data_IF_745734579180
#
_entry.id   IF_745734579180
#
_cell.length_a   1.000
_cell.length_b   1.000
_cell.length_c   1.000
_cell.angle_alpha   90.00
_cell.angle_beta   90.00
_cell.angle_gamma   90.00
#
_symmetry.space_group_name_H-M   'P 1'
#
loop_
_entity.id
_entity.type
_entity.pdbx_description
1 polymer ?
#
# COMPACT_ATOMS: atom_id res chain seq x y z
N UNK A 1 17.94 37.00 -4.94
CA UNK A 1 17.10 37.92 -3.29
C UNK A 1 16.01 36.60 -3.16
N UNK A 2 16.01 36.06 -2.62
CA UNK A 2 14.36 35.41 -1.57
C UNK A 2 13.57 36.24 -1.22
N UNK A 3 12.32 36.36 -2.06
CA UNK A 3 11.80 37.41 -1.23
C UNK A 3 10.52 36.71 -0.48
N UNK A 4 9.25 37.59 0.08
CA UNK A 4 8.19 37.05 0.17
C UNK A 4 7.07 35.99 -0.11
N UNK A 5 7.47 36.74 -1.77
CA UNK A 5 6.74 36.68 -2.85
C UNK A 5 6.61 34.81 -3.06
N UNK A 6 8.40 34.49 -3.03
CA UNK A 6 8.79 33.38 -3.35
C UNK A 6 8.79 32.50 -2.06
N UNK A 7 8.52 33.30 -0.97
CA UNK A 7 8.10 32.21 0.26
C UNK A 7 6.73 31.71 0.12
N UNK A 8 6.04 32.66 -0.40
CA UNK A 8 4.55 32.45 -0.85
C UNK A 8 4.56 31.18 -1.95
N UNK A 9 5.09 31.00 -2.96
CA UNK A 9 4.94 30.44 -3.61
C UNK A 9 5.09 28.95 -3.20
N UNK A 10 6.90 28.45 -2.89
CA UNK A 10 7.28 27.30 -2.57
C UNK A 10 6.54 27.01 -1.31
N UNK A 11 6.14 27.44 0.25
CA UNK A 11 5.08 27.18 1.00
C UNK A 11 4.46 26.44 1.04
N UNK A 12 3.16 26.91 -0.67
CA UNK A 12 1.70 26.23 -0.08
C UNK A 12 1.79 24.48 -1.07
N UNK A 13 2.56 24.38 -2.21
CA UNK A 13 2.91 23.49 -1.92
C UNK A 13 3.15 21.97 -1.22
N UNK A 14 4.05 22.23 -0.27
CA UNK A 14 4.76 22.07 1.24
C UNK A 14 3.81 21.76 2.02
N UNK A 15 2.75 22.69 2.11
CA UNK A 15 1.91 23.18 3.61
C UNK A 15 0.59 22.04 2.78
N UNK A 16 0.27 21.77 1.41
CA UNK A 16 -0.67 20.79 0.83
C UNK A 16 -0.75 19.41 0.95
N UNK A 17 0.64 18.92 0.68
CA UNK A 17 1.56 17.78 1.62
C UNK A 17 0.85 17.25 2.64
N UNK A 18 1.63 18.24 3.55
CA UNK A 18 1.72 18.16 4.71
C UNK A 18 0.27 17.62 5.17
N UNK A 19 -0.29 18.46 4.82
CA UNK A 19 -2.18 18.56 5.28
C UNK A 19 -2.78 17.42 5.16
N UNK A 20 -2.41 17.07 3.09
CA UNK A 20 -3.09 15.80 2.90
C UNK A 20 -2.60 14.21 3.42
N UNK A 21 -1.13 14.22 4.28
CA UNK A 21 -0.65 13.28 4.48
C UNK A 21 -1.33 13.35 6.44
N UNK A 22 -1.73 14.71 6.98
CA UNK A 22 -2.20 14.46 8.16
C UNK A 22 -3.60 14.18 8.23
N UNK A 23 -4.39 14.64 7.02
CA UNK A 23 -5.74 14.29 6.48
C UNK A 23 -6.20 12.73 6.68
N UNK A 24 -5.12 11.95 5.74
CA UNK A 24 -5.04 10.66 5.14
C UNK A 24 -4.90 9.66 6.76
N UNK A 25 -4.16 9.83 7.61
CA UNK A 25 -4.03 9.41 8.72
C UNK A 25 -4.63 9.65 9.64
N UNK A 26 -5.69 10.70 10.03
CA UNK A 26 -5.92 11.15 11.15
C UNK A 26 -8.23 10.73 10.37
N UNK A 27 -8.59 11.15 9.18
CA UNK A 27 -9.64 10.92 8.36
C UNK A 27 -10.21 12.55 9.27
N UNK A 28 -9.80 13.19 9.71
CA UNK A 28 -10.63 14.74 10.17
C UNK A 28 -9.70 15.92 10.01
N UNK A 29 -10.82 16.80 8.46
CA UNK A 29 -9.83 17.95 8.70
C UNK A 29 -9.50 18.66 9.05
N UNK A 30 -10.39 18.64 10.49
CA UNK A 30 -9.79 19.71 12.36
C UNK A 30 -8.77 18.94 12.41
N UNK A 31 -8.41 17.90 12.38
CA UNK A 31 -7.08 17.26 13.31
C UNK A 31 -6.04 17.42 12.55
N UNK A 32 -6.02 17.54 10.94
CA UNK A 32 -4.94 17.44 9.78
C UNK A 32 -4.53 19.30 10.19
N UNK A 33 -5.20 20.70 10.57
CA UNK A 33 -4.90 21.31 10.47
C UNK A 33 -4.10 21.41 12.01
N UNK A 34 -4.59 21.17 12.83
CA UNK A 34 -3.93 21.02 14.20
C UNK A 34 -2.87 20.59 14.29
N UNK A 35 -2.77 19.47 13.63
CA UNK A 35 -1.30 18.49 13.31
C UNK A 35 -0.38 19.59 12.40
N UNK A 36 -0.75 19.83 11.49
CA UNK A 36 0.18 20.52 10.22
C UNK A 36 0.73 21.84 11.11
N UNK A 37 -0.38 22.63 12.38
CA UNK A 37 -0.08 24.09 12.85
C UNK A 37 0.45 23.80 13.94
N UNK A 38 0.84 22.39 14.50
CA UNK A 38 1.68 22.59 15.49
C UNK A 38 3.27 21.90 14.47
N UNK A 39 3.10 21.16 14.02
CA UNK A 39 4.61 20.99 13.05
C UNK A 39 5.26 22.53 12.59
N UNK A 40 4.89 23.14 12.17
CA UNK A 40 4.96 24.75 11.65
C UNK A 40 5.29 25.80 12.62
N UNK A 41 4.66 25.79 13.90
CA UNK A 41 4.81 26.94 15.20
C UNK A 41 3.35 27.84 14.73
N UNK A 42 2.07 27.31 14.13
CA UNK A 42 1.20 28.48 14.11
C UNK A 42 0.10 27.90 14.00
N UNK A 43 -0.74 28.68 14.12
CA UNK A 43 -2.16 28.31 14.71
C UNK A 43 -3.26 27.46 13.46
N UNK A 44 -3.94 26.88 13.41
CA UNK A 44 -4.65 26.01 12.55
C UNK A 44 -5.74 26.85 12.17
N UNK A 45 -6.09 27.94 12.79
CA UNK A 45 -7.14 29.42 11.52
C UNK A 45 -5.85 29.93 10.56
N UNK A 46 -4.51 29.91 10.89
CA UNK A 46 -3.57 30.35 9.81
C UNK A 46 -3.65 29.55 8.74
N UNK A 47 -3.10 28.12 9.04
CA UNK A 47 -3.17 27.31 8.08
C UNK A 47 -4.05 27.22 7.09
N UNK A 48 -5.64 26.76 7.45
CA UNK A 48 -6.56 26.99 6.66
C UNK A 48 -7.02 27.84 5.88
N UNK A 49 -6.17 29.60 6.14
CA UNK A 49 -6.25 31.09 5.76
C UNK A 49 -5.44 30.53 4.36
N UNK A 50 -4.29 30.41 4.44
CA UNK A 50 -3.17 29.98 3.61
C UNK A 50 -3.59 29.00 2.99
N UNK A 51 -4.40 27.59 2.96
CA UNK A 51 -4.61 26.56 2.52
C UNK A 51 -5.56 27.48 1.09
N UNK A 52 -6.62 28.37 1.91
CA UNK A 52 -7.80 28.80 1.03
C UNK A 52 -7.29 30.07 0.49
N UNK A 53 -5.90 30.45 0.39
CA UNK A 53 -5.65 31.58 -0.62
C UNK A 53 -6.22 33.05 -0.30
N UNK A 54 -6.07 33.01 1.21
CA UNK A 54 -6.59 34.49 2.16
C UNK A 54 -5.29 35.12 2.19
N UNK A 55 -5.68 36.41 1.33
CA UNK A 55 -4.67 37.69 1.64
C UNK A 55 -3.98 37.90 2.73
N UNK A 56 -5.06 38.06 3.82
CA UNK A 56 -3.96 38.04 5.62
C UNK A 56 -3.27 36.76 5.80
N UNK A 57 -3.39 35.52 4.99
CA UNK A 57 -2.04 34.43 5.46
C UNK A 57 -0.43 35.07 4.74
N UNK A 58 0.13 35.56 5.02
CA UNK A 58 1.34 35.99 4.72
C UNK A 58 2.51 34.73 4.98
N UNK A 59 3.45 34.24 4.41
CA UNK A 59 4.14 33.54 4.38
C UNK A 59 5.39 34.69 4.54
N UNK A 60 6.33 34.62 5.39
CA UNK A 60 7.30 35.45 5.95
C UNK A 60 8.60 34.21 6.16
N UNK A 61 9.72 34.47 6.23
CA UNK A 61 11.16 33.84 5.63
C UNK A 61 10.52 32.40 6.77
N UNK A 62 10.71 33.22 8.01
CA UNK A 62 10.70 31.94 9.22
C UNK A 62 9.66 30.87 8.49
N UNK A 63 7.89 31.15 8.74
CA UNK A 63 7.70 30.29 8.16
C UNK A 63 7.68 29.21 7.02
N UNK A 64 8.51 29.56 5.94
CA UNK A 64 9.19 28.81 5.00
C UNK A 64 10.24 28.13 5.13
N UNK A 65 10.98 28.07 6.67
CA UNK A 65 11.89 27.82 6.99
C UNK A 65 11.50 26.70 7.83
N UNK A 66 10.11 26.76 8.78
CA UNK A 66 9.37 25.79 9.67
C UNK A 66 8.79 24.86 8.50
N UNK A 67 7.82 25.23 7.62
CA UNK A 67 7.17 24.68 6.51
C UNK A 67 8.37 23.49 5.85
N UNK A 68 9.10 24.10 5.06
CA UNK A 68 10.34 23.37 4.65
C UNK A 68 11.28 22.24 5.50
N UNK A 69 11.34 22.42 6.69
CA UNK A 69 12.02 20.88 7.71
C UNK A 69 10.54 20.75 8.03
N UNK A 70 9.39 21.26 8.04
CA UNK A 70 8.28 19.90 8.97
C UNK A 70 8.48 19.02 7.65
N UNK A 71 7.86 19.37 6.38
CA UNK A 71 8.31 18.40 5.00
C UNK A 71 9.29 17.68 4.53
N UNK A 72 10.52 18.54 5.15
CA UNK A 72 11.45 16.86 4.83
C UNK A 72 11.73 15.79 5.85
N UNK A 73 11.36 16.87 7.52
CA UNK A 73 10.95 15.34 8.37
C UNK A 73 9.36 14.54 7.85
N UNK A 74 8.82 14.85 6.97
CA UNK A 74 7.94 13.81 6.40
C UNK A 74 8.34 12.78 5.34
N UNK A 75 9.45 13.42 4.19
CA UNK A 75 9.90 12.52 3.38
C UNK A 75 10.52 11.49 4.38
N UNK A 76 11.78 12.32 5.54
CA UNK A 76 12.33 11.23 5.89
C UNK A 76 11.81 10.18 6.74
N UNK A 77 10.25 10.67 7.07
CA UNK A 77 9.29 9.24 7.43
C UNK A 77 9.35 8.50 6.70
N UNK A 78 8.97 8.68 5.01
CA UNK A 78 8.33 7.77 4.34
C UNK A 78 9.22 6.97 3.98
N UNK A 79 10.37 7.67 3.36
CA UNK A 79 11.74 6.33 2.84
C UNK A 79 11.88 5.70 4.52
N UNK A 80 11.94 6.01 5.64
CA UNK A 80 12.31 5.33 6.48
C UNK A 80 10.97 3.94 6.85
N UNK A 81 9.92 4.87 6.48
CA UNK A 81 9.02 3.29 6.13
C UNK A 81 9.18 2.35 5.28
N UNK A 82 9.12 3.01 4.47
CA UNK A 82 9.64 2.38 2.65
C UNK A 82 11.03 1.50 2.81
N UNK A 83 11.77 1.53 3.29
CA UNK A 83 13.05 1.17 3.99
C UNK A 83 12.52 -0.17 4.95
N UNK A 84 11.68 0.01 6.00
CA UNK A 84 11.35 -0.93 7.02
C UNK A 84 10.33 -2.06 6.16
N UNK A 85 9.65 -1.77 5.18
CA UNK A 85 8.83 -2.41 4.23
C UNK A 85 9.93 -3.73 3.28
N UNK A 86 10.53 -3.02 2.99
CA UNK A 86 11.60 -3.73 1.80
C UNK A 86 12.45 -5.18 2.97
N UNK A 87 13.05 -4.37 4.09
CA UNK A 87 13.34 -5.21 5.01
C UNK A 87 12.46 -6.48 5.75
N UNK A 88 11.49 -5.87 5.46
CA UNK A 88 10.22 -7.01 6.59
C UNK A 88 9.94 -8.18 5.23
N UNK A 89 10.10 -7.30 3.67
CA UNK A 89 9.92 -8.25 2.51
C UNK A 89 10.64 -9.52 1.99
N UNK A 90 12.18 -8.44 2.61
CA UNK A 90 13.63 -9.77 2.29
C UNK A 90 13.40 -10.86 3.58
N UNK A 91 13.05 -10.43 4.57
CA UNK A 91 12.64 -11.34 5.53
C UNK A 91 11.74 -12.87 5.32
N UNK A 92 10.63 -11.95 4.89
CA UNK A 92 9.67 -12.81 4.37
C UNK A 92 10.28 -13.71 3.22
N UNK A 93 10.56 -13.30 2.25
CA UNK A 93 11.24 -14.25 1.54
C UNK A 93 12.25 -15.53 2.01
N UNK A 94 13.08 -15.06 2.92
CA UNK A 94 14.19 -15.65 3.29
C UNK A 94 13.52 -16.20 4.25
N UNK A 95 12.59 -16.42 5.00
CA UNK A 95 11.91 -17.64 5.89
C UNK A 95 11.10 -18.38 4.81
N UNK A 96 10.23 -18.12 3.62
CA UNK A 96 9.91 -19.01 2.78
C UNK A 96 11.00 -19.77 1.63
N UNK A 97 11.87 -19.01 1.95
CA UNK A 97 12.72 -19.86 1.27
C UNK A 97 13.41 -21.30 1.96
N UNK A 98 13.56 -20.65 3.13
CA UNK A 98 14.18 -21.97 3.66
C UNK A 98 12.82 -22.66 4.64
N UNK A 99 11.95 -22.71 4.41
CA UNK A 99 10.51 -23.43 4.38
C UNK A 99 10.37 -24.26 2.89
N UNK A 100 10.96 -23.72 1.92
CA UNK A 100 10.60 -24.09 0.43
C UNK A 100 11.52 -25.49 0.41
N UNK A 101 12.53 -25.12 0.61
CA UNK A 101 14.09 -25.88 0.94
C UNK A 101 13.89 -27.23 1.73
N UNK A 102 13.47 -26.85 3.13
CA UNK A 102 13.16 -27.75 3.93
C UNK A 102 12.21 -28.73 3.41
N UNK A 103 11.24 -28.27 3.06
CA UNK A 103 9.92 -28.98 2.40
C UNK A 103 10.19 -29.51 1.01
N UNK A 104 11.16 -29.30 0.39
CA UNK A 104 11.96 -30.10 -1.15
C UNK A 104 12.73 -31.27 -0.58
N UNK A 105 13.41 -30.83 0.58
CA UNK A 105 14.43 -31.84 1.36
C UNK A 105 13.86 -33.05 2.05
N UNK A 106 12.33 -32.76 2.32
CA UNK A 106 11.50 -33.77 2.91
C UNK A 106 11.33 -34.77 1.96
N UNK A 107 10.53 -34.17 0.90
CA UNK A 107 10.05 -34.39 -0.11
C UNK A 107 10.87 -35.46 -1.40
N UNK A 108 12.41 -35.27 -0.75
CA UNK A 108 13.25 -35.70 -1.53
C UNK A 108 13.89 -37.20 -1.13
N UNK A 109 13.42 -36.97 0.20
CA UNK A 109 13.68 -37.88 1.46
C UNK A 109 12.73 -39.65 1.50
N UNK A 110 11.31 -39.12 0.87
CA UNK A 110 10.19 -39.19 0.76
C UNK A 110 10.11 -40.11 -0.45
N UNK A 111 11.02 -39.51 -1.45
CA UNK A 111 10.76 -40.17 -3.07
C UNK A 111 11.34 -41.75 -3.12
N UNK A 112 10.60 -42.59 -3.56
CA UNK A 112 10.51 -44.03 -3.19
C UNK A 112 12.36 -44.16 -4.18
N UNK A 113 13.19 -45.06 -3.99
CA UNK A 113 14.74 -45.00 -4.60
C UNK A 113 13.85 -45.65 -5.83
N UNK A 114 14.51 -45.26 -7.21
CA UNK A 114 14.41 -45.57 -8.78
C UNK A 114 14.89 -46.86 -8.11
N UNK A 115 13.89 -47.49 -8.89
CA UNK A 115 14.31 -49.20 -8.69
C UNK A 115 15.00 -49.57 -9.76
N UNK A 116 16.49 -49.74 -10.12
CA UNK A 116 16.95 -49.90 -11.26
C UNK A 116 16.43 -51.92 -11.71
N UNK A 117 15.46 -52.06 -12.18
CA UNK A 117 15.58 -52.99 -13.03
C UNK A 117 14.81 -54.35 -12.14
N UNK A 118 13.74 -54.40 -12.53
CA UNK A 118 13.33 -56.11 -13.17
C UNK A 118 12.16 -55.87 -13.99
N UNK A 119 12.45 -56.60 -15.47
CA UNK A 119 11.19 -56.83 -16.53
C UNK A 119 10.36 -57.62 -16.07
N UNK A 120 9.60 -56.98 -15.77
CA UNK A 120 7.99 -58.32 -15.40
C UNK A 120 6.77 -57.60 -16.45
N UNK A 121 6.41 -58.39 -17.22
CA UNK A 121 5.23 -58.84 -17.75
C UNK A 121 4.40 -58.02 -17.99
N UNK A 122 4.12 -56.92 -18.94
CA UNK A 122 2.99 -56.53 -19.73
C UNK A 122 1.75 -57.58 -18.96
N UNK A 123 0.36 -57.13 -18.60
CA UNK A 123 -0.77 -57.83 -18.80
C UNK A 123 -1.47 -56.94 -19.42
N UNK A 124 -1.98 -57.42 -20.27
CA UNK A 124 -3.19 -56.30 -21.06
C UNK A 124 -4.55 -56.43 -20.39
N UNK A 125 -5.74 -55.02 -20.00
CA UNK A 125 -7.01 -54.84 -19.95
C UNK A 125 -6.76 -53.71 -18.71
N UNK A 126 -7.54 -53.01 -18.45
CA UNK A 126 -8.40 -52.36 -18.71
C UNK A 126 -8.69 -50.78 -18.98
N UNK A 127 -9.28 -50.66 -20.40
CA UNK A 127 -9.42 -49.08 -20.39
C UNK A 127 -10.44 -49.02 -19.22
N UNK A 128 -10.23 -47.35 -18.98
CA UNK A 128 -11.34 -46.99 -18.30
C UNK A 128 -10.98 -45.62 -18.65
N UNK A 129 -12.11 -44.83 -19.32
CA UNK A 129 -11.71 -43.89 -20.39
C UNK A 129 -12.18 -42.61 -19.34
N UNK A 130 -11.06 -41.46 -20.13
CA UNK A 130 -11.31 -39.96 -19.97
C UNK A 130 -12.42 -39.34 -19.73
N UNK A 131 -13.30 -39.01 -18.73
CA UNK A 131 -13.86 -37.72 -18.70
C UNK A 131 -13.23 -36.44 -17.89
N UNK A 132 -12.93 -35.55 -18.87
CA UNK A 132 -12.94 -34.26 -18.90
C UNK A 132 -13.99 -33.73 -17.63
N UNK A 133 -13.43 -33.19 -16.92
CA UNK A 133 -14.47 -31.90 -16.14
C UNK A 133 -14.13 -30.42 -16.62
N UNK A 134 -14.59 -30.42 -17.37
CA UNK A 134 -14.59 -29.04 -18.11
C UNK A 134 -14.83 -27.73 -16.89
N UNK A 135 -14.09 -26.69 -16.40
CA UNK A 135 -14.60 -25.99 -15.92
C UNK A 135 -15.55 -24.65 -15.82
N UNK A 136 -16.48 -24.97 -16.89
CA UNK A 136 -17.70 -23.85 -16.82
C UNK A 136 -19.02 -24.20 -16.68
N UNK A 137 -19.21 -25.14 -15.59
CA UNK A 137 -20.58 -25.03 -15.42
C UNK A 137 -21.00 -24.50 -13.92
N UNK A 138 -20.41 -23.26 -13.58
CA UNK A 138 -20.88 -22.32 -12.55
C UNK A 138 -21.35 -20.95 -12.82
N UNK A 139 -21.23 -20.91 -14.63
CA UNK A 139 -22.07 -19.60 -14.94
C UNK A 139 -23.51 -19.21 -15.26
N UNK A 140 -24.59 -19.46 -14.44
CA UNK A 140 -25.71 -19.18 -14.65
C UNK A 140 -26.92 -19.55 -13.77
N UNK A 141 -27.32 -17.95 -13.54
CA UNK A 141 -28.45 -18.42 -12.87
C UNK A 141 -29.35 -18.09 -11.16
N UNK A 142 -29.00 -16.75 -11.15
CA UNK A 142 -30.15 -15.92 -10.34
C UNK A 142 -30.11 -14.30 -11.00
N UNK A 143 -30.35 -14.10 -11.63
CA UNK A 143 -31.22 -13.01 -12.35
C UNK A 143 -32.91 -13.30 -12.89
N UNK A 144 -33.55 -11.66 -12.19
CA UNK A 144 -35.14 -12.15 -12.35
C UNK A 144 -35.62 -12.86 -11.52
N UNK A 145 -36.68 -12.37 -10.74
CA UNK A 145 -37.81 -11.33 -10.92
C UNK A 145 -37.82 -10.67 -9.52
N UNK A 146 -38.68 -9.50 -8.95
CA UNK A 146 -39.95 -8.76 -10.22
C UNK A 146 -40.17 -7.55 -9.14
N UNK A 147 -40.54 -6.47 -9.88
CA UNK A 147 -42.04 -5.43 -9.31
C UNK A 147 -41.48 -4.60 -8.43
N UNK A 148 -41.29 -3.40 -8.28
CA UNK A 148 -42.46 -2.60 -8.82
C UNK A 148 -43.90 -2.53 -8.39
N UNK A 149 -44.08 -1.69 -7.50
CA UNK A 149 -45.59 -0.71 -7.47
C UNK A 149 -45.38 0.17 -6.27
N UNK A 150 -45.45 1.40 -6.46
CA UNK A 150 -46.40 2.55 -6.11
C UNK A 150 -46.26 2.69 -4.50
N UNK A 151 -45.93 3.62 -4.12
CA UNK A 151 -46.67 4.52 -3.39
C UNK A 151 -46.24 6.36 -3.42
#
# INVERSE_FOLDING_TARGET
MFTNADAQSQALPLVHALFREAHWRSGSRMAAYDTVAGQIDRSPNWVRKLIGRRADAVVEMRDWLNISAAYDRLCAKLESVAEHEEARAAALEEILHEAGTAGEALVERQAPPAGRGTRARRSPGTRVAAAALDPRATARGVRSAEAVSRG
#
